data_IF_965549370376
#
_entry.id   IF_965549370376
#
_cell.length_a   1.000
_cell.length_b   1.000
_cell.length_c   1.000
_cell.angle_alpha   90.00
_cell.angle_beta   90.00
_cell.angle_gamma   90.00
#
_symmetry.space_group_name_H-M   'P 1'
#
loop_
_entity.id
_entity.type
_entity.pdbx_description
1 polymer ?
#
# COMPACT_ATOMS: atom_id res chain seq x y z
N UNK A 1 17.08 -16.17 -4.41
CA UNK A 1 16.48 -15.73 -5.56
C UNK A 1 17.18 -14.64 -6.13
N UNK A 2 16.56 -14.03 -7.32
CA UNK A 2 16.85 -13.03 -8.12
C UNK A 2 15.60 -12.00 -8.00
N UNK A 3 15.57 -10.73 -7.17
CA UNK A 3 14.64 -10.27 -6.96
C UNK A 3 14.63 -8.67 -7.61
N UNK A 4 14.02 -8.25 -8.49
CA UNK A 4 13.31 -6.88 -9.12
C UNK A 4 12.71 -6.12 -7.82
N UNK A 5 13.03 -4.54 -7.69
CA UNK A 5 12.47 -3.74 -6.49
C UNK A 5 12.42 -2.58 -7.79
N UNK A 6 10.71 -2.38 -8.11
CA UNK A 6 10.23 -1.21 -9.00
C UNK A 6 10.07 0.11 -7.92
N UNK A 7 10.86 0.80 -7.70
CA UNK A 7 10.34 2.28 -7.16
C UNK A 7 11.70 2.44 -6.00
N UNK A 8 12.58 3.32 -5.95
CA UNK A 8 13.49 3.68 -4.78
C UNK A 8 13.57 4.57 -3.60
N UNK A 9 11.89 4.74 -3.59
CA UNK A 9 11.15 5.69 -2.53
C UNK A 9 11.52 4.50 -0.99
N UNK A 10 10.87 5.17 0.06
CA UNK A 10 10.99 5.05 1.61
C UNK A 10 10.96 3.47 1.58
N UNK A 11 9.64 2.87 0.84
CA UNK A 11 9.06 1.45 1.06
C UNK A 11 9.86 0.44 0.03
N UNK A 12 10.55 0.56 -1.43
CA UNK A 12 11.22 0.02 -2.43
C UNK A 12 12.65 0.01 -1.81
N UNK A 13 13.25 0.80 -1.30
CA UNK A 13 14.88 1.19 -0.26
C UNK A 13 14.50 -0.15 0.63
N UNK A 14 13.14 -0.19 1.72
CA UNK A 14 13.48 -1.02 2.57
C UNK A 14 12.97 -2.33 1.74
N UNK A 15 12.43 -3.05 0.98
CA UNK A 15 12.39 -4.06 0.39
C UNK A 15 13.54 -4.68 0.06
N UNK A 16 13.84 -4.05 -0.62
CA UNK A 16 15.21 -4.17 -1.44
C UNK A 16 16.38 -4.27 -0.58
N UNK A 17 16.69 -3.34 0.72
CA UNK A 17 17.77 -4.18 1.82
C UNK A 17 17.19 -5.10 2.46
N UNK A 18 16.09 -5.10 3.26
CA UNK A 18 15.40 -6.18 3.68
C UNK A 18 15.40 -7.83 3.03
N UNK A 19 15.02 -8.00 1.60
CA UNK A 19 15.51 -9.03 0.82
C UNK A 19 17.00 -9.15 0.52
N UNK A 20 18.02 -7.94 0.57
CA UNK A 20 19.36 -8.11 0.33
C UNK A 20 19.79 -8.93 1.89
N UNK A 21 19.67 -8.55 2.88
CA UNK A 21 19.78 -9.08 3.98
C UNK A 21 19.75 -10.40 4.39
N UNK A 22 18.29 -10.80 3.53
CA UNK A 22 18.19 -12.36 3.61
C UNK A 22 18.80 -13.19 2.87
N UNK A 23 19.71 -12.34 2.15
CA UNK A 23 20.97 -12.98 1.08
C UNK A 23 20.36 -13.72 -0.43
N UNK A 24 19.17 -12.75 -0.65
CA UNK A 24 18.46 -12.54 -2.45
C UNK A 24 19.72 -11.71 -2.88
N UNK A 25 19.61 -12.01 -4.72
CA UNK A 25 20.37 -10.90 -5.85
C UNK A 25 19.39 -9.85 -5.95
N UNK A 26 19.05 -8.52 -5.62
CA UNK A 26 18.71 -7.59 -5.37
C UNK A 26 19.18 -6.78 -6.83
N UNK A 27 17.89 -5.93 -7.57
CA UNK A 27 18.06 -5.25 -8.44
C UNK A 27 16.99 -4.32 -8.55
N UNK A 28 17.33 -2.93 -8.58
CA UNK A 28 16.41 -1.76 -7.88
C UNK A 28 16.16 -1.04 -9.62
N UNK A 29 15.02 -0.74 -9.76
CA UNK A 29 14.97 0.35 -10.62
C UNK A 29 13.98 1.17 -10.57
N UNK A 30 14.26 3.03 -10.64
CA UNK A 30 13.26 3.52 -10.75
C UNK A 30 12.89 4.51 -11.91
N UNK A 31 12.01 5.25 -12.22
CA UNK A 31 11.99 6.11 -13.38
C UNK A 31 12.93 7.24 -13.37
N UNK A 32 13.08 7.76 -14.91
CA UNK A 32 14.25 8.84 -14.87
C UNK A 32 14.00 10.35 -14.01
N UNK A 33 12.21 10.54 -13.71
CA UNK A 33 12.42 11.64 -13.13
C UNK A 33 12.12 11.61 -11.58
N UNK A 34 12.98 10.18 -11.18
CA UNK A 34 12.76 10.37 -9.81
C UNK A 34 14.37 9.63 -9.35
N UNK A 35 15.81 10.60 -10.06
CA UNK A 35 16.48 10.32 -10.47
C UNK A 35 17.41 9.99 -8.28
N UNK A 36 16.99 10.88 -7.57
CA UNK A 36 17.33 10.89 -6.38
C UNK A 36 18.22 9.94 -5.90
N UNK A 37 17.05 8.85 -4.96
CA UNK A 37 18.23 7.46 -4.35
C UNK A 37 18.54 6.74 -5.49
N UNK A 38 17.90 6.39 -6.76
CA UNK A 38 18.18 5.26 -7.53
C UNK A 38 19.32 5.38 -7.78
N UNK A 39 20.18 6.56 -8.48
CA UNK A 39 21.40 7.28 -8.22
C UNK A 39 22.42 7.42 -7.15
N UNK A 40 21.95 7.19 -5.80
CA UNK A 40 22.46 7.14 -4.44
C UNK A 40 22.56 5.61 -4.15
N UNK A 41 21.85 5.32 -4.61
CA UNK A 41 22.25 3.45 -4.58
C UNK A 41 23.19 3.06 -5.57
N UNK A 42 23.12 3.15 -6.88
CA UNK A 42 23.89 3.24 -8.04
C UNK A 42 25.41 3.21 -7.40
N UNK A 43 25.76 4.40 -7.13
CA UNK A 43 26.87 5.35 -6.66
C UNK A 43 27.84 4.29 -5.56
N UNK A 44 26.81 3.65 -4.73
CA UNK A 44 27.00 3.55 -3.59
C UNK A 44 27.50 2.13 -3.45
N UNK A 45 27.07 1.48 -4.67
CA UNK A 45 26.66 -0.17 -4.91
C UNK A 45 25.81 -0.78 -3.72
N UNK A 46 24.95 -0.34 -2.99
CA UNK A 46 23.74 -0.66 -1.97
C UNK A 46 23.51 0.53 -1.11
N UNK A 47 22.56 -0.62 -0.21
CA UNK A 47 21.77 0.47 0.70
C UNK A 47 22.07 0.88 2.10
N UNK A 48 22.23 1.73 2.62
CA UNK A 48 22.19 1.80 4.00
C UNK A 48 21.25 1.85 5.00
N UNK A 49 21.34 1.27 6.05
CA UNK A 49 19.73 1.13 7.13
C UNK A 49 20.10 1.22 8.42
N UNK A 50 19.46 2.16 8.94
CA UNK A 50 19.31 2.45 10.57
C UNK A 50 18.00 1.66 11.78
N UNK A 51 17.99 1.83 12.84
CA UNK A 51 17.16 1.39 12.75
C UNK A 51 16.60 -0.03 13.74
N UNK A 52 15.78 -0.74 13.57
CA UNK A 52 15.65 -2.32 13.87
C UNK A 52 16.28 -3.43 13.19
N UNK A 53 16.20 -2.64 11.91
CA UNK A 53 17.29 -3.18 11.36
C UNK A 53 18.46 -2.57 10.52
N UNK A 54 19.65 -2.63 10.54
CA UNK A 54 21.08 -1.76 10.39
C UNK A 54 22.08 -2.60 9.56
N UNK A 55 22.78 -1.34 8.97
CA UNK A 55 24.27 -1.74 8.11
C UNK A 55 23.99 -1.36 6.44
N UNK A 56 24.97 -2.17 5.86
CA UNK A 56 24.86 -1.58 4.39
C UNK A 56 24.67 -3.34 3.94
N UNK A 57 23.80 -3.15 3.03
CA UNK A 57 23.38 -4.06 1.93
C UNK A 57 23.74 -3.95 0.50
N UNK A 58 24.39 -4.86 -0.36
CA UNK A 58 24.69 -4.62 -1.73
C UNK A 58 23.73 -4.80 -1.98
N UNK A 59 23.25 -4.12 -3.82
CA UNK A 59 22.45 -4.50 -4.53
C UNK A 59 23.39 -4.97 -5.84
N UNK A 60 22.80 -5.56 -6.76
CA UNK A 60 23.26 -6.39 -7.91
C UNK A 60 23.31 -5.12 -9.27
N UNK A 61 22.53 -4.37 -8.70
CA UNK A 61 22.19 -3.63 -10.43
C UNK A 61 21.06 -2.09 -9.50
N UNK A 62 21.28 -1.03 -9.31
CA UNK A 62 20.36 0.13 -9.47
C UNK A 62 20.37 1.09 -10.69
N UNK A 63 19.28 1.19 -11.20
CA UNK A 63 19.15 2.32 -12.37
C UNK A 63 17.87 2.69 -13.02
N UNK A 64 17.79 3.00 -14.20
CA UNK A 64 16.68 3.54 -15.21
C UNK A 64 16.17 2.19 -16.35
N UNK A 65 16.67 1.27 -16.11
CA UNK A 65 16.42 0.09 -17.45
C UNK A 65 16.01 -0.90 -16.74
N UNK A 66 15.03 -0.66 -17.31
CA UNK A 66 13.59 -1.96 -16.79
C UNK A 66 14.42 -3.12 -16.98
N UNK A 67 14.76 -3.56 -18.53
CA UNK A 67 15.61 -4.85 -18.73
C UNK A 67 16.27 -5.48 -17.32
N UNK A 68 17.05 -4.32 -17.25
CA UNK A 68 18.23 -4.76 -16.45
C UNK A 68 17.89 -5.51 -15.61
N UNK A 69 16.70 -4.88 -14.50
CA UNK A 69 16.17 -5.04 -13.18
C UNK A 69 15.36 -6.33 -13.24
N UNK A 70 15.03 -6.69 -14.67
CA UNK A 70 13.87 -7.59 -14.34
C UNK A 70 14.91 -8.83 -15.24
N UNK A 71 16.15 -9.05 -15.97
CA UNK A 71 16.90 -10.03 -16.60
C UNK A 71 16.82 -10.60 -15.11
N UNK A 72 16.70 -12.30 -15.58
CA UNK A 72 16.17 -13.31 -14.75
C UNK A 72 15.64 -13.12 -13.29
N UNK A 73 14.87 -11.99 -13.07
CA UNK A 73 14.27 -11.59 -11.92
C UNK A 73 12.81 -13.27 -11.61
N UNK A 74 13.13 -13.69 -9.98
CA UNK A 74 11.99 -14.88 -10.32
C UNK A 74 10.93 -13.95 -9.56
N UNK A 75 10.96 -12.84 -8.88
CA UNK A 75 10.11 -11.89 -7.77
C UNK A 75 10.28 -10.52 -8.40
N UNK A 76 9.41 -10.20 -8.34
CA UNK A 76 9.17 -8.49 -8.79
C UNK A 76 8.43 -7.79 -8.10
N UNK A 77 8.76 -7.06 -6.89
CA UNK A 77 8.27 -6.32 -6.14
C UNK A 77 8.08 -4.78 -7.21
N UNK A 78 6.48 -4.11 -6.89
CA UNK A 78 5.93 -2.93 -7.49
C UNK A 78 5.60 -2.33 -6.32
N UNK A 79 6.82 -1.15 -6.05
CA UNK A 79 6.56 -0.59 -4.12
C UNK A 79 6.58 0.73 -4.72
N UNK A 80 5.59 1.33 -4.56
CA UNK A 80 5.33 2.87 -5.08
C UNK A 80 3.64 3.08 -4.72
N UNK A 81 3.49 4.52 -4.22
CA UNK A 81 1.64 4.84 -4.29
C UNK A 81 0.89 4.15 -5.53
N UNK A 82 -0.36 4.26 -4.48
CA UNK A 82 -1.22 3.84 -5.95
C UNK A 82 -1.50 3.91 -7.55
N UNK A 83 -1.00 5.41 -7.47
CA UNK A 83 -0.88 6.18 -9.15
C UNK A 83 0.85 5.69 -9.36
N UNK A 84 1.17 4.79 -8.97
CA UNK A 84 2.79 3.88 -9.79
C UNK A 84 2.42 2.81 -10.27
N UNK A 85 1.28 2.11 -9.88
CA UNK A 85 1.53 0.70 -10.22
C UNK A 85 0.80 0.51 -11.58
N UNK A 86 0.33 1.58 -12.13
CA UNK A 86 0.11 1.40 -13.84
C UNK A 86 1.19 1.92 -14.24
N UNK A 87 2.02 2.60 -14.82
CA UNK A 87 3.33 2.83 -14.98
C UNK A 87 4.26 1.38 -14.47
N UNK A 88 4.25 1.36 -13.65
CA UNK A 88 5.03 0.35 -13.59
C UNK A 88 4.59 -0.92 -13.96
N UNK A 89 3.80 -1.23 -14.44
CA UNK A 89 2.85 -2.93 -14.84
C UNK A 89 3.35 -2.38 -16.63
N UNK A 90 2.78 -1.27 -16.92
CA UNK A 90 3.01 -0.80 -18.66
C UNK A 90 4.14 -0.75 -18.98
N UNK A 91 5.87 -0.55 -17.99
CA UNK A 91 7.19 -0.60 -18.73
C UNK A 91 7.46 -1.71 -18.12
N UNK A 92 6.68 -2.89 -17.32
CA UNK A 92 7.34 -4.18 -17.32
C UNK A 92 7.00 -4.81 -18.29
N UNK A 93 5.81 -4.53 -18.76
CA UNK A 93 4.75 -5.49 -19.56
C UNK A 93 5.78 -6.15 -21.16
N UNK A 94 6.83 -5.51 -21.75
CA UNK A 94 7.77 -6.05 -22.69
C UNK A 94 8.46 -6.98 -21.76
N UNK A 95 8.81 -6.97 -20.97
CA UNK A 95 9.58 -8.05 -20.02
C UNK A 95 9.64 -8.74 -19.59
N UNK A 96 8.07 -8.80 -18.84
CA UNK A 96 7.51 -9.95 -18.31
C UNK A 96 7.99 -11.52 -18.97
N UNK A 97 8.11 -12.30 -18.12
CA UNK A 97 8.32 -13.78 -18.46
C UNK A 97 7.93 -14.85 -17.47
N UNK A 98 7.26 -15.98 -18.37
CA UNK A 98 6.63 -16.91 -17.19
C UNK A 98 7.11 -17.59 -16.23
N UNK A 99 6.61 -17.59 -15.37
CA UNK A 99 7.31 -17.99 -13.74
C UNK A 99 7.30 -17.21 -12.85
N UNK A 100 7.29 -16.20 -13.87
CA UNK A 100 7.87 -14.46 -12.64
C UNK A 100 6.51 -14.22 -11.82
N UNK A 101 6.98 -13.69 -10.29
CA UNK A 101 5.98 -13.34 -9.04
C UNK A 101 5.93 -11.78 -9.18
N UNK A 102 4.96 -11.10 -9.83
CA UNK A 102 5.07 -10.29 -8.75
C UNK A 102 4.09 -9.90 -7.95
N UNK A 103 4.58 -8.94 -7.01
CA UNK A 103 3.98 -8.34 -5.74
C UNK A 103 4.06 -6.65 -5.39
N UNK A 104 2.96 -6.32 -5.81
CA UNK A 104 2.45 -4.95 -5.51
C UNK A 104 2.01 -4.87 -3.99
N UNK A 105 2.95 -3.65 -3.18
CA UNK A 105 3.31 -3.51 -2.36
C UNK A 105 3.87 -2.15 -1.85
N UNK A 106 2.77 -0.91 -1.20
CA UNK A 106 1.35 -1.82 -1.24
C UNK A 106 0.12 -2.20 -2.30
N UNK A 107 -1.00 -2.73 -1.94
CA UNK A 107 -2.04 -2.72 -3.03
C UNK A 107 -2.51 -0.95 -3.13
N UNK A 108 -2.93 -0.50 -1.89
CA UNK A 108 -3.46 0.56 -2.07
C UNK A 108 -4.80 0.40 -3.05
N UNK A 109 -5.86 -0.61 -2.36
CA UNK A 109 -6.72 -0.95 -3.28
C UNK A 109 -6.58 -1.30 -4.22
N UNK A 110 -7.14 -2.95 -4.95
CA UNK A 110 -6.98 -3.25 -5.94
C UNK A 110 -6.17 -3.13 -7.12
N UNK A 111 -4.28 -3.21 -6.62
CA UNK A 111 -3.49 -2.66 -7.01
C UNK A 111 -3.11 -4.26 -7.41
N UNK A 112 -3.02 -5.50 -7.59
CA UNK A 112 -2.31 -6.29 -8.46
C UNK A 112 -3.80 -6.52 -9.60
N UNK A 113 -4.88 -6.17 -9.30
CA UNK A 113 -5.84 -6.23 -11.07
C UNK A 113 -5.22 -5.37 -11.75
N UNK A 114 -5.30 -3.70 -10.89
CA UNK A 114 -4.26 -2.68 -11.91
C UNK A 114 -3.04 -3.31 -12.63
N UNK A 115 -2.32 -3.69 -11.49
CA UNK A 115 -0.88 -4.06 -12.57
C UNK A 115 -1.39 -5.03 -13.59
N UNK A 116 -2.23 -6.39 -13.44
CA UNK A 116 -2.62 -7.52 -14.62
C UNK A 116 -3.06 -6.13 -15.40
N UNK A 117 -4.00 -6.08 -15.46
CA UNK A 117 -4.60 -4.85 -16.63
C UNK A 117 -3.37 -3.81 -17.41
N UNK A 118 -2.39 -3.33 -16.69
CA UNK A 118 -1.58 -2.49 -16.76
C UNK A 118 -0.37 -3.44 -17.88
N UNK A 119 -0.19 -4.13 -17.48
CA UNK A 119 0.74 -5.46 -18.05
C UNK A 119 0.08 -6.12 -19.04
N UNK A 120 -1.26 -5.92 -19.23
CA UNK A 120 -2.24 -6.80 -20.70
C UNK A 120 -2.53 -8.14 -19.98
N UNK A 121 -2.33 -8.56 -18.87
CA UNK A 121 -2.90 -9.82 -18.25
C UNK A 121 -4.27 -10.03 -18.10
N UNK A 122 -4.95 -11.02 -18.30
CA UNK A 122 -6.27 -11.42 -17.94
C UNK A 122 -5.99 -11.90 -16.23
N UNK A 123 -7.33 -11.55 -15.54
CA UNK A 123 -7.63 -11.93 -14.69
C UNK A 123 -6.96 -13.79 -13.75
N UNK A 124 -7.29 -14.20 -14.84
CA UNK A 124 -7.13 -15.98 -14.81
C UNK A 124 -5.80 -16.36 -15.23
N UNK A 125 -5.09 -15.13 -15.72
CA UNK A 125 -3.86 -16.05 -16.18
C UNK A 125 -2.76 -16.30 -15.13
N UNK A 126 -2.30 -17.45 -15.09
CA UNK A 126 -1.20 -17.87 -14.10
C UNK A 126 0.09 -18.13 -14.50
N UNK A 127 0.81 -17.74 -15.73
CA UNK A 127 1.95 -17.83 -16.44
C UNK A 127 2.71 -16.74 -15.86
N UNK A 128 2.02 -15.68 -15.23
CA UNK A 128 3.15 -14.90 -14.37
C UNK A 128 1.91 -14.39 -13.47
N UNK A 129 1.89 -15.21 -12.10
CA UNK A 129 1.50 -14.82 -10.76
C UNK A 129 1.53 -13.24 -10.55
N UNK A 130 0.27 -13.11 -9.93
CA UNK A 130 0.53 -11.25 -9.78
C UNK A 130 -0.33 -10.94 -8.34
N UNK A 131 0.41 -10.81 -7.13
CA UNK A 131 -0.19 -10.48 -5.93
C UNK A 131 -0.09 -9.53 -5.28
N UNK A 132 -0.68 -9.14 -3.97
CA UNK A 132 -0.69 -7.49 -3.38
C UNK A 132 -0.37 -7.72 -1.85
N UNK A 133 0.16 -6.93 -1.42
CA UNK A 133 -0.17 -6.91 0.34
C UNK A 133 -1.09 -5.73 0.45
N UNK A 134 -1.28 -6.34 1.56
CA UNK A 134 -2.80 -5.25 2.07
C UNK A 134 -1.98 -3.47 2.55
N UNK A 135 -0.69 -3.89 3.35
CA UNK A 135 -0.11 -2.44 3.53
C UNK A 135 1.73 -2.54 3.42
N UNK A 136 2.57 -1.67 3.37
CA UNK A 136 3.97 -1.97 3.56
C UNK A 136 4.09 -2.83 4.41
N UNK A 137 5.37 -3.58 4.62
CA UNK A 137 5.55 -4.01 5.62
C UNK A 137 6.52 -3.72 6.81
N UNK A 138 6.89 -2.00 6.15
CA UNK A 138 7.63 -1.35 7.01
C UNK A 138 6.86 0.11 7.86
N UNK A 139 7.05 0.84 8.38
CA UNK A 139 7.55 2.07 9.20
C UNK A 139 8.74 2.66 8.49
N UNK A 140 9.36 2.95 7.65
CA UNK A 140 10.43 3.57 7.07
C UNK A 140 10.21 4.76 6.57
N UNK A 141 11.31 5.60 6.37
CA UNK A 141 11.81 6.76 5.75
C UNK A 141 12.91 7.08 5.25
N UNK A 142 12.93 7.95 4.02
CA UNK A 142 14.15 8.09 3.61
C UNK A 142 15.23 8.77 4.51
N UNK A 143 16.23 9.03 5.09
CA UNK A 143 17.02 10.05 5.69
C UNK A 143 18.18 10.60 5.11
N UNK A 144 18.63 10.63 3.61
CA UNK A 144 19.30 10.38 2.83
C UNK A 144 19.04 9.86 1.58
N UNK A 145 19.31 10.28 0.41
CA UNK A 145 19.28 9.53 -0.72
C UNK A 145 20.30 8.20 -0.84
N UNK A 146 19.98 7.04 -0.67
CA UNK A 146 20.38 5.90 -0.51
C UNK A 146 20.57 5.15 1.18
N UNK A 147 20.18 6.21 2.15
CA UNK A 147 20.16 6.07 3.02
C UNK A 147 18.64 5.95 4.09
N UNK A 148 18.60 4.71 4.50
CA UNK A 148 16.64 4.70 5.25
C UNK A 148 16.62 4.63 6.54
N UNK A 149 15.78 4.76 7.20
CA UNK A 149 15.64 4.61 8.88
C UNK A 149 14.43 3.69 8.91
N UNK A 150 14.42 1.97 9.61
CA UNK A 150 13.20 1.76 9.51
C UNK A 150 13.08 1.39 10.98
N UNK A 151 11.51 1.93 11.16
CA UNK A 151 11.20 2.21 12.46
C UNK A 151 10.46 0.65 13.20
N UNK A 152 9.90 0.42 12.14
CA UNK A 152 9.10 -1.08 12.54
C UNK A 152 9.13 -1.74 11.49
N UNK A 153 9.01 -3.25 11.63
CA UNK A 153 8.79 -4.39 10.76
C UNK A 153 7.50 -5.22 11.21
N UNK A 154 6.59 -4.95 10.48
CA UNK A 154 5.38 -5.54 10.90
C UNK A 154 5.16 -6.99 11.58
N UNK A 155 4.92 -7.01 13.07
CA UNK A 155 5.47 -8.83 13.29
C UNK A 155 3.99 -9.39 13.35
N UNK A 156 2.40 -8.69 12.69
CA UNK A 156 1.47 -9.43 12.02
C UNK A 156 1.10 -8.76 11.20
N UNK A 157 -0.82 -8.97 11.33
CA UNK A 157 -1.28 -8.08 10.47
C UNK A 157 -1.53 -7.59 9.07
N UNK A 158 -0.72 -8.34 8.43
CA UNK A 158 0.30 -7.97 7.04
C UNK A 158 -0.23 -9.06 6.08
N UNK A 159 -1.41 -9.14 5.23
CA UNK A 159 -2.05 -10.05 4.43
C UNK A 159 -1.57 -9.98 2.84
N UNK A 160 -1.39 -10.75 2.67
CA UNK A 160 -1.47 -10.78 0.83
C UNK A 160 -2.29 -11.95 0.17
N UNK A 161 -2.62 -11.70 -1.19
CA UNK A 161 -3.61 -12.57 -1.88
C UNK A 161 -2.92 -12.20 -3.22
N UNK A 162 -3.18 -13.66 -3.80
CA UNK A 162 -2.78 -13.49 -4.97
C UNK A 162 -3.93 -13.36 -5.99
N UNK A 163 -3.60 -13.41 -7.48
CA UNK A 163 -5.02 -13.09 -8.82
C UNK A 163 -4.52 -13.86 -9.59
N UNK A 164 -5.40 -15.02 -9.97
CA UNK A 164 -6.62 -15.95 -8.75
C UNK A 164 -5.68 -16.35 -7.82
N UNK A 165 -6.86 -16.24 -6.75
CA UNK A 165 -6.58 -16.26 -4.83
C UNK A 165 -5.72 -17.88 -4.68
N UNK A 166 -5.76 -18.64 -5.40
CA UNK A 166 -5.41 -20.03 -5.62
C UNK A 166 -4.02 -20.03 -5.17
N UNK A 167 -3.35 -18.98 -5.85
CA UNK A 167 -1.80 -18.99 -5.81
C UNK A 167 -1.17 -18.12 -4.75
N UNK A 168 -2.33 -17.57 -3.99
CA UNK A 168 -1.54 -16.83 -2.54
C UNK A 168 -0.66 -17.55 -1.67
N UNK A 169 -1.04 -18.98 -1.56
CA UNK A 169 0.00 -19.60 -0.64
C UNK A 169 1.71 -20.30 -1.21
N UNK A 170 1.04 -20.41 -2.48
CA UNK A 170 2.62 -20.44 -3.41
C UNK A 170 3.24 -19.38 -2.91
N UNK A 171 2.85 -18.18 -3.48
CA UNK A 171 3.26 -16.86 -3.26
C UNK A 171 4.05 -16.72 -1.76
N UNK A 172 2.90 -16.93 -0.84
CA UNK A 172 3.55 -16.86 0.57
C UNK A 172 4.99 -17.57 1.15
N UNK A 173 4.63 -18.93 0.40
CA UNK A 173 6.20 -19.62 0.66
C UNK A 173 7.49 -19.30 0.20
N UNK A 174 7.22 -17.91 -0.71
CA UNK A 174 8.72 -17.59 -1.74
C UNK A 174 9.03 -16.41 -1.30
N UNK A 175 8.12 -15.93 -0.28
CA UNK A 175 8.89 -14.78 0.38
C UNK A 175 8.15 -15.12 1.83
N UNK A 176 8.44 -16.17 2.84
CA UNK A 176 8.49 -16.70 4.28
C UNK A 176 9.58 -15.82 4.81
N UNK A 177 10.68 -16.57 4.16
CA UNK A 177 12.36 -16.02 4.24
C UNK A 177 12.37 -14.78 5.22
N UNK A 178 11.59 -14.06 4.36
CA UNK A 178 11.79 -12.16 4.23
C UNK A 178 11.15 -11.76 5.49
N UNK A 179 9.46 -12.44 5.26
CA UNK A 179 8.35 -11.86 5.79
C UNK A 179 7.36 -13.25 6.31
N UNK A 180 7.99 -13.88 7.76
CA UNK A 180 7.74 -14.87 8.27
C UNK A 180 6.40 -14.36 8.83
N UNK A 181 5.92 -13.32 9.25
CA UNK A 181 4.61 -12.61 10.22
C UNK A 181 3.52 -12.50 8.67
N UNK A 182 4.11 -12.39 7.06
CA UNK A 182 2.66 -12.85 6.34
C UNK A 182 1.95 -13.27 6.03
N UNK A 183 0.30 -13.34 6.19
CA UNK A 183 -0.76 -14.22 6.17
C UNK A 183 -1.66 -14.40 4.82
N UNK A 184 -1.55 -15.31 4.74
CA UNK A 184 -3.07 -15.19 3.31
C UNK A 184 -4.51 -14.50 3.61
N UNK A 185 -4.32 -13.72 2.74
CA UNK A 185 -5.90 -13.49 3.05
C UNK A 185 -6.68 -14.44 1.93
N UNK A 186 -8.31 -14.37 2.36
CA UNK A 186 -8.98 -15.20 1.14
C UNK A 186 -8.61 -14.46 -0.07
N UNK A 187 -8.93 -13.50 -0.59
CA UNK A 187 -8.69 -12.98 -1.71
C UNK A 187 -8.31 -11.28 -1.82
N UNK A 188 -8.00 -10.67 -2.69
CA UNK A 188 -7.47 -9.12 -3.18
C UNK A 188 -8.78 -8.32 -2.47
N UNK A 189 -10.06 -8.79 -2.19
CA UNK A 189 -10.74 -7.89 -1.58
C UNK A 189 -10.53 -7.74 -0.11
N UNK A 190 -10.22 -8.60 0.98
CA UNK A 190 -9.77 -8.66 1.94
C UNK A 190 -8.40 -8.09 2.05
N UNK A 191 -7.58 -8.20 1.19
CA UNK A 191 -6.19 -7.14 1.43
C UNK A 191 -6.41 -5.72 0.79
N UNK A 192 -7.00 -5.25 0.24
CA UNK A 192 -7.91 -3.85 -0.57
C UNK A 192 -8.74 -3.04 0.92
N UNK A 193 -9.41 -4.02 1.78
CA UNK A 193 -10.06 -4.22 2.83
C UNK A 193 -9.59 -3.59 3.85
N UNK A 194 -8.07 -4.56 3.87
CA UNK A 194 -7.65 -4.48 5.25
C UNK A 194 -6.45 -3.24 5.32
N UNK A 195 -6.53 -2.26 4.39
CA UNK A 195 -5.79 -1.47 4.67
C UNK A 195 -6.09 -0.46 5.13
N UNK A 196 -5.75 -0.18 6.02
CA UNK A 196 -5.92 1.07 7.05
C UNK A 196 -6.13 2.77 6.39
N UNK A 197 -4.97 2.76 6.08
CA UNK A 197 -4.66 3.85 5.43
C UNK A 197 -5.66 4.91 4.88
N UNK A 198 -6.62 4.64 4.00
CA UNK A 198 -7.99 5.34 3.74
C UNK A 198 -8.74 5.66 4.76
N UNK A 199 -8.94 5.10 5.87
CA UNK A 199 -9.50 5.01 6.97
C UNK A 199 -9.21 6.23 7.60
N UNK A 200 -7.52 6.31 7.99
CA UNK A 200 -7.48 7.04 9.59
C UNK A 200 -6.79 8.58 8.53
N UNK A 201 -5.93 8.80 7.53
CA UNK A 201 -5.28 9.57 7.05
C UNK A 201 -6.03 11.09 6.43
N UNK A 202 -7.00 10.34 5.85
CA UNK A 202 -8.09 11.43 5.28
C UNK A 202 -9.03 12.29 6.16
N UNK A 203 -9.23 11.39 7.29
CA UNK A 203 -10.16 11.67 8.62
C UNK A 203 -9.32 12.47 9.31
N UNK A 204 -8.18 12.39 9.93
CA UNK A 204 -7.08 13.38 10.46
C UNK A 204 -6.81 14.63 9.37
N UNK A 205 -6.63 14.15 8.40
CA UNK A 205 -5.96 15.72 6.96
C UNK A 205 -7.64 16.62 7.07
N UNK A 206 -8.17 15.76 6.75
CA UNK A 206 -9.64 16.77 6.80
C UNK A 206 -9.94 17.39 7.99
N UNK A 207 -10.02 16.81 9.34
CA UNK A 207 -10.14 17.82 10.30
C UNK A 207 -9.38 18.53 10.65
N UNK A 208 -8.15 18.50 10.33
CA UNK A 208 -6.18 19.44 10.83
C UNK A 208 -6.54 20.41 9.36
N UNK A 209 -7.33 20.09 8.48
CA UNK A 209 -7.29 21.53 7.40
C UNK A 209 -6.48 22.81 7.37
N UNK A 210 -7.12 23.41 8.07
CA UNK A 210 -6.56 25.06 8.74
C UNK A 210 -5.20 24.94 9.22
N UNK A 211 -4.94 23.73 10.47
CA UNK A 211 -3.71 23.64 11.40
C UNK A 211 -2.67 22.87 10.14
N UNK A 212 -2.71 22.05 9.28
CA UNK A 212 -1.74 22.05 8.15
C UNK A 212 -1.45 23.69 7.18
N UNK A 213 -2.61 23.98 6.70
CA UNK A 213 -2.32 25.09 6.08
C UNK A 213 -1.22 26.28 6.94
N UNK A 214 -1.94 26.36 8.05
CA UNK A 214 -1.11 27.91 8.62
C UNK A 214 0.19 27.58 9.18
N UNK A 215 0.28 25.65 9.73
CA UNK A 215 1.53 25.53 10.34
C UNK A 215 2.80 25.16 9.18
N UNK A 216 2.31 24.73 8.52
CA UNK A 216 3.11 23.85 7.52
C UNK A 216 3.37 22.73 7.98
N UNK A 217 2.20 22.10 8.65
CA UNK A 217 2.72 20.63 9.27
C UNK A 217 3.54 20.95 10.16
N UNK A 218 3.60 21.71 11.19
CA UNK A 218 4.56 21.45 12.38
C UNK A 218 3.57 21.45 13.20
N UNK A 219 3.02 19.76 13.45
CA UNK A 219 2.36 19.41 14.41
C UNK A 219 2.84 17.91 14.38
N UNK A 220 2.47 17.29 15.53
CA UNK A 220 2.55 15.73 15.35
C UNK A 220 1.24 14.93 14.87
N UNK A 221 0.79 14.20 13.82
CA UNK A 221 -0.07 13.95 12.85
C UNK A 221 -0.95 13.22 14.11
N UNK A 222 0.03 12.29 14.06
CA UNK A 222 -1.42 11.54 15.12
C UNK A 222 -1.88 11.82 16.83
N UNK A 223 -0.52 12.60 17.14
CA UNK A 223 -0.51 12.72 18.72
C UNK A 223 -1.55 14.08 18.96
N UNK A 224 -1.22 14.84 17.86
CA UNK A 224 -1.60 15.89 18.08
C UNK A 224 -3.00 16.33 17.38
N UNK A 225 -2.80 15.71 15.88
CA UNK A 225 -4.25 15.39 15.16
C UNK A 225 -5.40 15.14 15.09
N UNK A 226 -4.89 13.90 16.34
CA UNK A 226 -6.25 12.73 17.00
C UNK A 226 -6.78 13.34 17.81
N UNK A 227 -8.37 13.56 18.01
CA UNK A 227 -8.86 13.78 19.44
C UNK A 227 -10.00 12.92 18.90
N UNK A 228 -10.84 12.86 20.42
CA UNK A 228 -12.35 11.97 20.51
C UNK A 228 -12.87 12.34 19.62
N UNK A 229 -13.23 13.36 18.79
CA UNK A 229 -14.26 13.88 17.99
C UNK A 229 -13.57 13.44 16.75
N UNK A 230 -12.47 13.09 16.54
CA UNK A 230 -11.67 12.97 15.27
C UNK A 230 -11.91 10.96 15.11
N UNK A 231 -11.57 10.82 16.77
CA UNK A 231 -11.78 9.27 16.26
C UNK A 231 -12.67 8.95 16.03
N UNK A 232 -14.26 9.52 16.69
CA UNK A 232 -15.40 8.95 16.02
C UNK A 232 -15.72 9.27 14.33
N UNK A 233 -15.44 10.18 13.54
CA UNK A 233 -14.93 10.16 12.47
C UNK A 233 -14.26 8.72 11.79
N UNK A 234 -12.81 8.62 12.10
CA UNK A 234 -11.92 7.20 12.03
C UNK A 234 -13.17 6.25 12.31
N UNK A 235 -13.57 5.83 13.25
CA UNK A 235 -14.61 4.78 14.04
C UNK A 235 -15.83 4.74 12.77
N UNK A 236 -16.18 5.55 12.12
CA UNK A 236 -17.68 5.80 11.57
C UNK A 236 -17.00 5.35 9.95
N UNK A 237 -16.33 5.66 9.78
CA UNK A 237 -15.78 5.26 7.82
C UNK A 237 -14.97 3.91 8.38
N UNK A 238 -14.45 3.51 9.39
CA UNK A 238 -14.20 1.77 9.77
C UNK A 238 -15.14 1.15 9.44
N UNK A 239 -16.09 1.42 10.40
CA UNK A 239 -17.16 0.68 10.33
C UNK A 239 -17.83 0.29 8.79
N UNK A 240 -17.60 1.54 7.97
CA UNK A 240 -18.72 1.10 6.75
C UNK A 240 -17.46 0.40 5.76
N UNK A 241 -16.45 0.46 5.59
CA UNK A 241 -15.33 -0.97 5.54
C UNK A 241 -15.50 -2.25 5.69
N UNK A 242 -15.76 -2.26 7.49
CA UNK A 242 -16.05 -3.61 7.86
C UNK A 242 -17.22 -4.03 7.36
N UNK A 243 -18.26 -3.52 7.35
CA UNK A 243 -19.53 -3.60 6.75
C UNK A 243 -19.78 -3.96 5.11
N UNK A 244 -18.62 -3.05 4.25
CA UNK A 244 -18.49 -4.51 2.82
C UNK A 244 -17.42 -5.69 3.20
N UNK A 245 -16.85 -5.65 3.87
CA UNK A 245 -16.23 -6.81 4.52
C UNK A 245 -17.09 -7.84 4.66
N UNK A 246 -18.00 -7.59 5.19
CA UNK A 246 -19.24 -8.90 5.99
C UNK A 246 -20.00 -9.16 4.79
N UNK A 247 -20.45 -8.23 4.03
CA UNK A 247 -21.40 -8.41 2.96
C UNK A 247 -20.20 -8.88 1.57
N UNK A 248 -18.98 -8.77 1.89
CA UNK A 248 -18.33 -9.61 1.15
C UNK A 248 -17.80 -11.43 1.23
N UNK A 249 -18.46 -11.82 2.59
CA UNK A 249 -17.73 -12.83 3.35
C UNK A 249 -16.25 -12.79 3.44
N UNK A 250 -15.42 -11.28 4.07
CA UNK A 250 -14.49 -11.48 3.82
C UNK A 250 -13.79 -10.91 5.67
N UNK A 251 -13.10 -11.29 6.08
CA UNK A 251 -12.38 -10.84 8.03
C UNK A 251 -11.82 -9.54 7.31
N UNK A 252 -12.29 -8.38 7.86
CA UNK A 252 -11.60 -7.12 8.30
C UNK A 252 -11.51 -6.58 9.66
N UNK A 253 -10.56 -6.56 9.80
CA UNK A 253 -9.88 -6.33 11.51
C UNK A 253 -9.88 -5.21 11.78
N UNK A 254 -11.00 -4.98 12.20
CA UNK A 254 -10.89 -2.77 12.94
C UNK A 254 -9.44 -2.55 12.81
N UNK A 255 -9.17 -1.10 12.17
CA UNK A 255 -8.16 -0.42 12.30
C UNK A 255 -7.18 -0.18 13.22
N UNK A 256 -8.18 -0.08 14.62
CA UNK A 256 -7.10 0.29 15.81
C UNK A 256 -6.52 -1.19 16.84
N UNK A 257 -7.42 -2.28 16.26
CA UNK A 257 -7.37 -3.44 16.76
C UNK A 257 -5.92 -4.46 15.44
N UNK A 258 -6.10 -3.63 14.29
CA UNK A 258 -5.25 -4.13 13.08
C UNK A 258 -3.60 -3.54 13.80
N UNK A 259 -3.70 -1.91 14.24
CA UNK A 259 -2.47 -1.45 14.74
C UNK A 259 -1.99 -1.79 15.96
N UNK A 260 -2.60 -2.78 16.68
CA UNK A 260 -1.74 -3.19 18.17
C UNK A 260 -0.94 -4.47 17.57
N UNK A 261 -1.76 -5.26 16.51
CA UNK A 261 -1.61 -6.67 15.59
C UNK A 261 0.00 -6.53 15.27
N UNK A 262 -0.09 -5.01 14.60
CA UNK A 262 1.09 -5.03 13.89
C UNK A 262 2.07 -4.37 14.32
N UNK A 263 1.95 -3.55 15.78
CA UNK A 263 3.02 -3.20 16.71
C UNK A 263 3.23 -1.92 16.21
N UNK A 264 1.98 -0.96 16.01
CA UNK A 264 2.08 0.23 15.65
C UNK A 264 1.54 1.08 17.30
N UNK A 265 0.39 0.31 17.77
CA UNK A 265 -0.38 0.89 18.71
C UNK A 265 -0.38 -0.21 20.17
N UNK A 266 -0.59 0.79 21.11
CA UNK A 266 -0.47 -0.17 22.87
C UNK A 266 -2.03 -0.63 22.65
N UNK A 267 -2.85 0.25 22.48
CA UNK A 267 -4.24 0.43 22.27
C UNK A 267 -5.04 0.12 21.59
N UNK A 268 -6.09 -0.75 21.13
CA UNK A 268 -6.97 -0.82 20.87
C UNK A 268 -8.56 -0.04 20.03
N UNK A 269 -8.43 1.22 20.67
CA UNK A 269 -8.75 2.59 20.79
C UNK A 269 -8.96 3.48 19.40
N UNK A 270 -10.14 4.20 18.84
CA UNK A 270 -10.09 5.00 17.69
C UNK A 270 -9.63 6.74 18.07
N UNK A 271 -9.04 6.87 19.13
CA UNK A 271 -8.73 7.82 19.82
C UNK A 271 -7.28 7.81 20.61
N UNK A 272 -7.84 7.09 21.80
CA UNK A 272 -6.15 6.95 22.53
C UNK A 272 -4.88 6.28 22.09
N UNK A 273 -5.81 5.02 21.20
CA UNK A 273 -4.75 4.64 21.12
C UNK A 273 -3.73 4.78 19.61
N UNK A 274 -4.16 6.40 19.15
CA UNK A 274 -3.40 6.80 18.42
C UNK A 274 -2.96 8.07 18.43
N UNK A 275 -3.13 8.64 20.20
CA UNK A 275 -2.76 9.53 20.86
C UNK A 275 -1.02 9.18 21.53
N UNK A 276 -1.42 8.02 22.16
CA UNK A 276 -0.56 7.51 22.72
C UNK A 276 0.50 6.61 22.33
N UNK A 277 0.39 6.58 21.22
CA UNK A 277 1.04 5.28 19.97
C UNK A 277 2.43 5.59 19.98
N UNK A 278 3.49 4.89 20.59
CA UNK A 278 4.86 4.51 20.58
C UNK A 278 5.06 4.72 18.59
N UNK A 279 4.33 4.23 18.51
CA UNK A 279 4.75 3.89 16.78
C UNK A 279 4.79 4.70 15.94
N UNK A 280 3.73 6.24 16.52
CA UNK A 280 3.13 7.46 15.70
C UNK A 280 3.81 8.38 16.46
N UNK A 281 5.02 8.61 17.79
CA UNK A 281 5.86 9.45 18.16
C UNK A 281 6.68 10.40 17.22
N UNK A 282 6.47 11.72 16.95
CA UNK A 282 7.36 12.37 16.41
C UNK A 282 6.88 12.47 14.80
N UNK A 283 6.06 11.84 14.48
CA UNK A 283 5.49 11.93 13.04
C UNK A 283 5.06 13.02 12.34
N UNK A 284 5.37 14.15 12.27
CA UNK A 284 4.84 15.04 11.92
C UNK A 284 4.34 15.23 10.25
N UNK A 285 2.88 16.27 10.46
CA UNK A 285 2.19 16.35 9.47
C UNK A 285 2.62 16.58 8.21
N UNK A 286 2.03 16.56 7.45
CA UNK A 286 2.54 17.10 5.37
C UNK A 286 2.08 18.49 5.75
N UNK A 287 2.97 19.16 4.84
CA UNK A 287 3.15 20.52 4.47
C UNK A 287 2.34 21.08 3.71
N UNK A 288 1.28 20.57 2.83
CA UNK A 288 0.49 20.84 2.31
C UNK A 288 -0.60 19.67 2.07
N UNK A 289 -1.66 20.40 1.90
CA UNK A 289 -2.62 19.50 1.28
C UNK A 289 -2.81 18.82 0.40
N UNK A 290 -1.96 19.33 -0.91
CA UNK A 290 -1.50 17.74 -1.63
C UNK A 290 -0.28 16.89 -1.50
N UNK A 291 -1.09 16.05 -0.65
CA UNK A 291 -0.65 15.31 -0.54
C UNK A 291 -0.93 13.90 -0.41
N UNK A 292 -0.44 12.87 -0.28
CA UNK A 292 -0.72 10.97 -0.80
C UNK A 292 -2.06 10.76 -0.13
N UNK A 293 -2.23 11.85 1.38
CA UNK A 293 -3.43 11.04 2.47
C UNK A 293 -4.47 11.63 1.56
N UNK A 294 -4.62 12.67 0.78
CA UNK A 294 -5.81 12.91 -0.15
C UNK A 294 -5.76 12.50 -1.17
N UNK A 295 -4.17 12.43 -2.32
CA UNK A 295 -4.80 12.00 -3.42
C UNK A 295 -4.06 10.83 -3.73
N UNK A 296 -3.93 9.65 -2.93
CA UNK A 296 -4.17 8.30 -3.10
C UNK A 296 -5.06 7.49 -2.20
N UNK A 297 -5.25 8.20 -0.54
CA UNK A 297 -6.28 7.52 0.54
C UNK A 297 -7.41 7.79 0.47
N UNK A 298 -7.59 8.99 -0.60
CA UNK A 298 -9.09 9.27 -1.06
C UNK A 298 -9.04 8.50 -2.54
N UNK A 299 -8.40 8.97 -3.21
CA UNK A 299 -8.45 8.62 -4.81
C UNK A 299 -8.73 8.04 -5.23
N UNK A 300 -8.15 6.68 -4.49
CA UNK A 300 -7.61 5.40 -4.77
C UNK A 300 -8.05 4.33 -3.11
N UNK A 301 -8.53 4.61 -2.26
CA UNK A 301 -8.90 4.57 -1.39
C UNK A 301 -10.14 4.34 -0.83
N UNK A 302 -10.64 5.55 -0.63
CA UNK A 302 -12.40 5.84 -0.45
C UNK A 302 -12.91 5.55 -0.93
N UNK A 303 -12.76 6.08 -2.81
CA UNK A 303 -13.49 5.80 -4.07
C UNK A 303 -13.58 4.61 -4.17
N UNK A 304 -12.33 3.81 -4.39
CA UNK A 304 -13.11 1.99 -4.30
C UNK A 304 -13.80 1.39 -3.49
N UNK A 305 -13.54 1.98 -2.39
CA UNK A 305 -14.48 1.65 -0.95
C UNK A 305 -15.70 1.84 -0.70
N UNK A 306 -16.33 3.43 -1.53
CA UNK A 306 -17.82 3.18 -2.04
C UNK A 306 -18.39 2.85 -3.11
N UNK A 307 -17.11 2.86 -4.42
CA UNK A 307 -17.81 1.89 -5.68
C UNK A 307 -18.19 0.24 -4.95
N UNK A 308 -17.12 -0.11 -4.65
CA UNK A 308 -17.53 -1.75 -3.79
C UNK A 308 -18.51 -1.54 -2.91
N UNK A 309 -18.90 -0.47 -1.97
CA UNK A 309 -20.51 -0.48 -1.55
C UNK A 309 -21.40 -0.51 -1.67
N UNK A 310 -21.29 0.41 -3.08
CA UNK A 310 -22.82 0.69 -3.68
C UNK A 310 -22.71 -0.60 -4.09
N UNK A 311 -21.71 -1.20 -5.04
CA UNK A 311 -21.72 -2.34 -5.99
C UNK A 311 -22.33 -3.58 -5.39
N UNK A 312 -22.12 -3.74 -4.02
CA UNK A 312 -22.49 -5.53 -3.29
C UNK A 312 -23.86 -4.67 -2.25
N UNK A 313 -24.20 -3.26 -2.38
CA UNK A 313 -25.63 -3.12 -1.90
C UNK A 313 -24.75 -2.34 0.23
N UNK A 314 -24.10 -2.10 0.26
CA UNK A 314 -23.32 -1.27 1.47
C UNK A 314 -23.86 0.08 1.25
N UNK A 315 -24.35 0.70 2.08
CA UNK A 315 -23.94 2.08 2.23
C UNK A 315 -23.15 2.80 2.82
N UNK A 316 -22.29 3.61 1.94
CA UNK A 316 -21.18 4.07 2.87
C UNK A 316 -21.25 6.05 2.44
N UNK A 317 -22.35 6.38 3.51
CA UNK A 317 -22.59 7.81 3.78
C UNK A 317 -21.69 8.46 4.34
N UNK A 318 -20.76 7.98 4.85
CA UNK A 318 -19.40 8.83 5.89
C UNK A 318 -18.48 8.81 4.95
N UNK A 319 -18.13 7.86 4.25
CA UNK A 319 -16.96 7.93 3.21
C UNK A 319 -17.18 8.71 1.91
N UNK A 320 -18.86 8.84 1.16
CA UNK A 320 -19.11 9.92 0.48
C UNK A 320 -18.85 11.13 0.93
N UNK A 321 -19.20 11.19 2.31
CA UNK A 321 -18.96 12.69 3.03
C UNK A 321 -17.76 13.05 2.67
N UNK A 322 -16.84 12.18 3.42
CA UNK A 322 -15.35 13.00 3.23
C UNK A 322 -14.91 12.85 1.97
N UNK A 323 -15.31 12.28 0.66
CA UNK A 323 -14.77 12.13 -0.87
C UNK A 323 -15.55 13.59 -0.94
N UNK A 324 -16.69 13.80 -0.86
CA UNK A 324 -17.29 15.28 -0.84
C UNK A 324 -16.72 16.52 -0.81
N UNK A 325 -16.23 16.46 0.33
CA UNK A 325 -15.38 17.60 1.44
C UNK A 325 -13.78 17.92 1.04
N UNK A 326 -13.37 16.85 0.97
CA UNK A 326 -12.10 16.61 0.35
C UNK A 326 -11.75 17.22 -1.20
N UNK A 327 -12.84 16.79 -2.33
CA UNK A 327 -13.15 17.46 -3.26
C UNK A 327 -13.16 19.05 -3.46
N UNK A 328 -13.97 19.55 -2.60
CA UNK A 328 -14.27 20.76 -2.82
C UNK A 328 -12.85 21.86 -2.01
N UNK A 329 -12.06 21.12 -0.96
CA UNK A 329 -10.90 21.35 -0.46
C UNK A 329 -10.01 21.40 -1.64
N UNK A 330 -9.65 20.22 -2.05
CA UNK A 330 -8.67 20.04 -3.45
C UNK A 330 -9.01 21.35 -4.40
N UNK A 331 -10.27 21.45 -4.80
CA UNK A 331 -11.32 21.84 -6.30
C UNK A 331 -10.62 20.85 -7.16
N UNK A 332 -10.72 19.37 -6.87
CA UNK A 332 -10.95 17.92 -7.89
C UNK A 332 -12.12 17.29 -7.80
N UNK A 333 -12.30 16.83 -8.68
CA UNK A 333 -13.09 15.56 -8.93
C UNK A 333 -12.65 14.14 -8.26
N UNK A 334 -12.40 14.16 -7.55
CA UNK A 334 -11.73 12.38 -7.18
C UNK A 334 -12.61 11.15 -7.55
N UNK A 335 -14.12 11.44 -7.89
CA UNK A 335 -14.88 10.68 -8.38
C UNK A 335 -15.01 10.13 -9.96
N UNK A 336 -14.89 11.28 -10.52
CA UNK A 336 -15.05 11.38 -12.12
C UNK A 336 -13.28 11.62 -12.31
N UNK A 337 -12.38 11.77 -11.49
CA UNK A 337 -10.91 11.37 -11.81
C UNK A 337 -10.66 9.56 -11.59
N UNK A 338 -11.33 9.20 -10.80
CA UNK A 338 -10.89 7.96 -10.37
C UNK A 338 -10.63 6.45 -11.07
N UNK A 339 -9.30 6.53 -10.92
CA UNK A 339 -8.83 5.09 -11.67
C UNK A 339 -8.57 3.76 -11.45
N UNK A 340 -9.43 3.57 -9.97
CA UNK A 340 -9.63 2.11 -9.98
C UNK A 340 -10.88 1.93 -9.23
N UNK A 341 -12.05 1.65 -9.79
CA UNK A 341 -13.56 1.47 -9.90
C UNK A 341 -13.87 0.19 -9.92
N UNK A 342 -14.83 -0.55 -9.52
CA UNK A 342 -15.70 -1.76 -10.59
C UNK A 342 -15.36 -1.81 -11.93
N UNK A 343 -15.76 -0.99 -12.11
CA UNK A 343 -15.60 -0.88 -14.13
C UNK A 343 -14.47 -1.03 -15.01
N UNK A 344 -13.45 -0.09 -14.32
CA UNK A 344 -12.08 0.04 -14.54
C UNK A 344 -11.11 -1.26 -14.50
N UNK A 345 -11.66 -1.79 -13.01
CA UNK A 345 -10.84 -2.97 -12.84
C UNK A 345 -11.36 -4.10 -13.26
N UNK A 346 -12.79 -4.27 -13.87
CA UNK A 346 -13.05 -5.39 -14.27
C UNK A 346 -13.89 -6.07 -13.56
N UNK A 347 -14.21 -5.51 -12.64
CA UNK A 347 -15.15 -5.88 -11.31
C UNK A 347 -16.89 -5.28 -11.53
N UNK A 348 -16.92 -4.65 -12.35
CA UNK A 348 -18.73 -4.16 -12.16
C UNK A 348 -19.83 -5.18 -13.03
N UNK A 349 -20.85 -5.18 -12.39
CA UNK A 349 -21.82 -6.01 -12.30
C UNK A 349 -22.24 -7.18 -11.69
N UNK A 350 -21.02 -7.94 -11.01
CA UNK A 350 -20.70 -9.12 -10.01
C UNK A 350 -21.57 -8.78 -8.66
N UNK A 351 -22.46 -9.65 -8.40
CA UNK A 351 -22.86 -10.15 -7.09
C UNK A 351 -21.60 -10.63 -6.29
N UNK A 352 -21.91 -10.18 -4.59
CA UNK A 352 -20.26 -10.86 -3.95
C UNK A 352 -20.08 -11.70 -3.96
N UNK A 353 -21.11 -13.09 -4.32
CA UNK A 353 -20.81 -14.11 -4.51
C UNK A 353 -19.70 -14.46 -5.66
N UNK A 354 -20.60 -14.22 -7.14
CA UNK A 354 -19.70 -13.73 -8.50
C UNK A 354 -18.05 -13.07 -8.15
N UNK A 355 -18.31 -12.09 -7.39
CA UNK A 355 -16.92 -11.39 -7.20
C UNK A 355 -16.04 -12.73 -6.49
N UNK A 356 -15.96 -13.69 -5.44
CA UNK A 356 -15.37 -14.40 -4.92
C UNK A 356 -15.14 -15.20 -6.02
N UNK A 357 -16.03 -15.84 -6.66
CA UNK A 357 -16.12 -17.23 -7.99
C UNK A 357 -14.87 -16.52 -8.94
N UNK A 358 -14.77 -14.82 -9.35
CA UNK A 358 -14.04 -14.50 -10.12
C UNK A 358 -12.56 -14.56 -9.42
N UNK A 359 -12.54 -14.41 -8.45
CA UNK A 359 -11.19 -13.90 -7.78
C UNK A 359 -10.33 -14.58 -7.23
N UNK A 360 -11.12 -16.32 -6.86
CA UNK A 360 -10.64 -17.31 -6.93
C UNK A 360 -9.40 -18.27 -7.49
#
# INVERSE_FOLDING_TARGET
MNIAVLGSGNGGCGVAFDCAAHGHQVSLFDFKQFPGSIRAVQHNGGIRCEGILEGFQPVVSAGHEIEKALDGADIIYAVGPAYSTRPFAEVCKPHLTQGQIVIVCPSSCGGSIEFKNGAGLNLRDEGIVVAETSTLPYAVRLLEPGNIKIFNKLKGGLFLAAVPAKNTKYVLEQVRDVYPSMSAAKNILQTSLQNGNPVIHPAITLMNVALIERTKGDFEFYHEGVTPAVGRLIEAVDRERIAIGEKLGVEVIPDPKLGVIQGYMAEATYDTGFITSPGFAGVKAQSSLDYRYFNEDVGYGLVFLQKLGEQVGVATPVISAVITLVSQLMNRDYLGEARRTMETLGLSKHTAEELETLLA
#
